data_IF_753186213096
#
_entry.id   IF_753186213096
#
_cell.length_a   1.000
_cell.length_b   1.000
_cell.length_c   1.000
_cell.angle_alpha   90.00
_cell.angle_beta   90.00
_cell.angle_gamma   90.00
#
_symmetry.space_group_name_H-M   'P 1'
#
loop_
_entity.id
_entity.type
_entity.pdbx_description
1 polymer ?
#
# COMPACT_ATOMS: atom_id res chain seq x y z
N UNK A 1 -20.76 -54.30 -4.64
CA UNK A 1 -19.22 -53.39 -4.12
C UNK A 1 -19.59 -52.09 -4.65
N UNK A 2 -20.28 -51.17 -3.87
CA UNK A 2 -20.54 -49.88 -4.90
C UNK A 2 -19.15 -49.02 -4.80
N UNK A 3 -18.77 -48.79 -5.85
CA UNK A 3 -17.69 -48.04 -6.46
C UNK A 3 -18.25 -46.45 -6.45
N UNK A 4 -18.14 -46.04 -5.39
CA UNK A 4 -18.77 -44.48 -5.46
C UNK A 4 -17.15 -43.70 -5.38
N UNK A 5 -17.13 -42.91 -6.46
CA UNK A 5 -16.14 -42.02 -6.76
C UNK A 5 -15.75 -41.25 -5.28
N UNK A 6 -14.72 -41.19 -5.11
CA UNK A 6 -13.87 -40.53 -4.02
C UNK A 6 -14.12 -38.90 -4.39
N UNK A 7 -15.66 -38.32 -4.62
CA UNK A 7 -15.96 -37.32 -4.34
C UNK A 7 -15.11 -36.45 -3.12
N UNK A 8 -14.41 -35.86 -3.09
CA UNK A 8 -13.95 -34.94 -1.66
C UNK A 8 -14.49 -33.43 -1.81
N UNK A 9 -16.07 -33.55 -2.02
CA UNK A 9 -16.89 -31.76 -2.29
C UNK A 9 -16.29 -30.96 -1.36
N UNK A 10 -15.84 -31.42 0.31
CA UNK A 10 -15.55 -30.08 1.09
C UNK A 10 -14.60 -29.68 0.77
N UNK A 11 -13.63 -30.46 0.43
CA UNK A 11 -12.11 -30.17 -0.53
C UNK A 11 -11.74 -29.19 -1.80
N UNK A 12 -12.71 -29.54 -2.60
CA UNK A 12 -12.81 -28.92 -4.07
C UNK A 12 -13.88 -27.18 -3.99
N UNK A 13 -15.33 -27.36 -2.76
CA UNK A 13 -15.17 -26.25 -2.11
C UNK A 13 -14.84 -25.16 -1.52
N UNK A 14 -13.71 -26.17 -0.77
CA UNK A 14 -12.81 -24.95 0.24
C UNK A 14 -11.83 -24.48 -0.97
N UNK A 15 -11.13 -25.10 -1.96
CA UNK A 15 -9.93 -24.70 -3.16
C UNK A 15 -10.96 -23.65 -3.62
N UNK A 16 -12.61 -23.88 -4.47
CA UNK A 16 -12.88 -22.45 -5.04
C UNK A 16 -13.14 -21.66 -4.28
N UNK A 17 -13.53 -21.53 -2.78
CA UNK A 17 -13.51 -20.43 -2.18
C UNK A 17 -12.15 -19.61 -2.14
N UNK A 18 -10.80 -20.64 -1.86
CA UNK A 18 -9.92 -19.78 -1.21
C UNK A 18 -9.18 -19.30 -2.36
N UNK A 19 -9.84 -19.87 -3.41
CA UNK A 19 -9.03 -19.11 -5.05
C UNK A 19 -9.50 -17.85 -5.43
N UNK A 20 -11.15 -17.79 -5.16
CA UNK A 20 -11.82 -16.72 -4.84
C UNK A 20 -11.15 -15.38 -4.52
N UNK A 21 -10.99 -16.15 -3.36
CA UNK A 21 -10.68 -14.92 -2.21
C UNK A 21 -9.11 -14.83 -2.31
N UNK A 22 -8.12 -15.61 -2.80
CA UNK A 22 -6.95 -15.10 -3.14
C UNK A 22 -6.96 -14.40 -4.27
N UNK A 23 -7.57 -14.54 -5.36
CA UNK A 23 -8.20 -13.51 -6.87
C UNK A 23 -8.41 -12.34 -6.51
N UNK A 24 -9.42 -12.44 -5.53
CA UNK A 24 -10.18 -10.95 -4.73
C UNK A 24 -9.01 -10.22 -4.26
N UNK A 25 -7.88 -10.41 -3.19
CA UNK A 25 -7.17 -10.12 -2.67
C UNK A 25 -5.63 -9.72 -3.86
N UNK A 26 -5.87 -10.10 -4.40
CA UNK A 26 -4.63 -9.90 -5.75
C UNK A 26 -5.02 -8.86 -6.83
N UNK A 27 -6.61 -8.42 -6.82
CA UNK A 27 -7.03 -7.28 -7.72
C UNK A 27 -7.13 -6.25 -6.45
N UNK A 28 -7.65 -6.54 -5.18
CA UNK A 28 -7.31 -5.49 -4.39
C UNK A 28 -6.30 -4.86 -4.06
N UNK A 29 -4.65 -5.69 -4.40
CA UNK A 29 -3.68 -5.19 -4.17
C UNK A 29 -3.09 -4.53 -5.88
N UNK A 30 -3.45 -5.21 -6.89
CA UNK A 30 -3.39 -3.91 -8.34
C UNK A 30 -4.23 -2.74 -7.97
N UNK A 31 -5.24 -2.39 -7.53
CA UNK A 31 -5.79 -1.51 -7.42
C UNK A 31 -4.99 -0.25 -6.42
N UNK A 32 -4.65 -0.71 -5.00
CA UNK A 32 -3.54 0.02 -4.19
C UNK A 32 -2.50 0.47 -5.17
N UNK A 33 -1.70 -0.78 -5.51
CA UNK A 33 -0.50 -0.24 -6.69
C UNK A 33 -0.96 0.89 -7.33
N UNK A 34 -2.06 0.95 -8.31
CA UNK A 34 -2.30 2.10 -8.76
C UNK A 34 -2.95 3.16 -8.50
N UNK A 35 -3.40 3.18 -7.38
CA UNK A 35 -3.32 4.44 -6.46
C UNK A 35 -2.71 5.13 -6.06
N UNK A 36 -1.51 4.14 -4.95
CA UNK A 36 -0.15 4.51 -5.01
C UNK A 36 0.51 4.96 -6.06
N UNK A 37 0.79 4.92 -7.42
CA UNK A 37 1.04 5.22 -8.49
C UNK A 37 0.87 6.78 -8.90
N UNK A 38 -0.70 6.71 -8.74
CA UNK A 38 -1.41 8.06 -9.32
C UNK A 38 -0.88 9.16 -8.02
N UNK A 39 -0.87 8.77 -6.47
CA UNK A 39 -0.47 9.57 -5.76
C UNK A 39 0.93 10.34 -5.46
N UNK A 40 1.88 9.33 -6.07
CA UNK A 40 3.35 9.24 -6.45
C UNK A 40 3.04 10.51 -7.73
N UNK A 41 2.60 10.34 -8.62
CA UNK A 41 3.01 11.02 -9.72
C UNK A 41 1.86 12.59 -9.51
N UNK A 42 1.06 12.28 -8.69
CA UNK A 42 0.54 13.67 -8.48
C UNK A 42 1.47 14.71 -7.36
N UNK A 43 2.40 13.89 -6.04
CA UNK A 43 2.96 14.51 -5.44
C UNK A 43 4.45 15.20 -5.89
N UNK A 44 4.59 14.53 -7.06
CA UNK A 44 6.09 15.45 -7.82
C UNK A 44 5.31 16.06 -8.58
N UNK A 45 4.66 15.78 -9.49
CA UNK A 45 4.15 17.30 -10.42
C UNK A 45 4.07 18.36 -9.36
N UNK A 46 3.09 18.41 -8.24
CA UNK A 46 3.08 19.38 -7.31
C UNK A 46 4.47 19.98 -6.71
N UNK A 47 5.20 18.97 -6.28
CA UNK A 47 6.48 19.57 -5.87
C UNK A 47 7.44 20.69 -7.13
N UNK A 48 7.57 19.92 -7.78
CA UNK A 48 8.11 20.39 -9.23
C UNK A 48 7.85 21.53 -9.47
N UNK A 49 5.98 21.87 -9.68
CA UNK A 49 5.55 22.98 -9.92
C UNK A 49 5.67 24.06 -8.53
N UNK A 50 5.78 23.75 -7.80
CA UNK A 50 6.20 24.61 -6.56
C UNK A 50 7.73 24.96 -6.33
N UNK A 51 8.49 24.18 -6.60
CA UNK A 51 9.72 24.62 -7.21
C UNK A 51 9.79 25.42 -8.30
N UNK A 52 9.69 24.77 -9.60
CA UNK A 52 9.54 26.33 -10.17
C UNK A 52 9.01 27.39 -10.10
N UNK A 53 7.94 27.59 -9.24
CA UNK A 53 7.15 28.84 -9.07
C UNK A 53 8.02 29.93 -8.33
N UNK A 54 8.54 29.29 -7.42
CA UNK A 54 10.09 29.51 -6.64
C UNK A 54 10.65 30.09 -7.46
N UNK A 55 10.85 29.55 -7.71
CA UNK A 55 12.76 29.87 -9.24
C UNK A 55 12.48 31.18 -9.85
N UNK A 56 11.14 30.99 -10.63
CA UNK A 56 10.42 32.17 -11.16
C UNK A 56 10.37 33.57 -10.42
N UNK A 57 9.43 33.54 -8.91
CA UNK A 57 9.79 34.28 -8.46
C UNK A 57 10.71 35.16 -7.51
N UNK A 58 11.79 34.27 -7.96
CA UNK A 58 13.25 34.60 -7.32
C UNK A 58 14.41 35.60 -8.46
N UNK A 59 13.48 35.31 -9.91
CA UNK A 59 14.10 36.34 -10.76
C UNK A 59 13.77 37.08 -10.89
N UNK A 60 12.32 37.71 -10.14
CA UNK A 60 11.36 38.89 -10.00
C UNK A 60 11.87 39.53 -9.66
N UNK A 61 11.38 39.49 -7.95
CA UNK A 61 11.78 40.35 -6.87
C UNK A 61 12.34 39.75 -5.69
N UNK A 62 13.35 39.74 -5.35
CA UNK A 62 13.73 39.14 -3.84
C UNK A 62 13.35 39.58 -2.43
N UNK A 63 11.98 40.74 -2.52
CA UNK A 63 11.17 40.38 -1.79
C UNK A 63 9.91 39.82 -1.24
N UNK A 64 9.61 39.21 -2.96
CA UNK A 64 8.43 38.49 -3.16
C UNK A 64 9.00 37.14 -3.05
N UNK A 65 10.36 36.29 -3.09
CA UNK A 65 10.89 35.60 -2.85
C UNK A 65 11.16 35.55 -1.17
N UNK A 66 11.15 36.14 -0.43
CA UNK A 66 11.70 35.74 1.39
C UNK A 66 9.77 35.39 1.67
N UNK A 67 8.87 35.79 0.83
CA UNK A 67 7.35 35.17 1.23
C UNK A 67 7.35 33.96 0.66
N UNK A 68 8.24 33.63 -0.40
CA UNK A 68 7.27 32.09 -0.70
C UNK A 68 8.42 31.19 -0.39
N UNK A 69 9.71 31.80 -0.13
CA UNK A 69 10.42 30.83 0.68
C UNK A 69 10.21 30.89 2.66
N UNK A 70 9.00 31.16 2.84
CA UNK A 70 8.28 30.82 4.24
C UNK A 70 8.63 29.56 4.77
N UNK A 71 9.10 29.27 5.42
CA UNK A 71 9.09 27.92 6.14
C UNK A 71 8.11 26.92 6.28
N UNK A 72 6.99 27.95 5.74
CA UNK A 72 5.33 27.25 5.91
C UNK A 72 5.27 26.48 4.09
N UNK A 73 6.13 27.09 3.19
CA UNK A 73 5.59 26.53 1.95
C UNK A 73 7.41 25.36 1.74
N UNK A 74 7.69 26.13 2.55
CA UNK A 74 9.25 24.69 1.93
C UNK A 74 8.54 23.67 2.90
N UNK A 75 7.84 23.37 4.10
CA UNK A 75 7.50 22.34 4.28
C UNK A 75 6.08 21.89 3.80
N UNK A 76 6.14 22.70 3.06
CA UNK A 76 4.60 21.94 2.09
C UNK A 76 5.28 21.14 0.92
N UNK A 77 6.40 21.45 0.41
CA UNK A 77 7.36 20.76 -0.44
C UNK A 77 7.67 19.90 0.31
N UNK A 78 8.42 19.70 1.57
CA UNK A 78 8.77 18.63 2.14
C UNK A 78 7.85 17.40 2.60
N UNK A 79 6.52 17.88 3.06
CA UNK A 79 5.27 16.91 3.06
C UNK A 79 5.18 16.00 1.45
N UNK A 80 5.20 17.07 0.43
CA UNK A 80 4.68 16.38 -0.63
C UNK A 80 5.86 15.28 -1.26
N UNK A 81 6.73 15.70 -0.87
CA UNK A 81 7.90 14.36 -0.58
C UNK A 81 8.17 13.36 -0.27
N UNK A 82 7.57 13.97 0.90
CA UNK A 82 7.99 12.31 1.87
C UNK A 82 6.72 11.53 1.39
N UNK A 83 5.41 12.39 1.04
CA UNK A 83 4.14 11.82 0.48
C UNK A 83 4.60 10.76 -0.49
N UNK A 84 5.30 11.43 -1.70
CA UNK A 84 5.65 10.82 -2.61
C UNK A 84 6.74 9.54 -2.29
N UNK A 85 7.30 9.52 -1.39
CA UNK A 85 8.76 8.30 -1.14
C UNK A 85 7.14 7.41 -0.29
N UNK A 86 6.15 7.60 0.51
CA UNK A 86 5.35 6.71 1.23
C UNK A 86 4.18 6.12 -0.21
N UNK A 87 4.42 6.70 -1.02
CA UNK A 87 3.44 5.87 -2.35
C UNK A 87 4.61 5.10 -3.16
N UNK A 88 5.55 5.55 -3.34
CA UNK A 88 6.29 4.82 -3.86
C UNK A 88 7.30 3.92 -3.04
N UNK A 89 7.08 3.74 -1.96
CA UNK A 89 7.54 2.52 -1.28
C UNK A 89 6.26 1.45 -0.88
N UNK A 90 4.98 2.15 -1.46
CA UNK A 90 3.62 1.15 -1.70
C UNK A 90 4.27 0.30 -2.90
N UNK A 91 4.20 0.60 -3.91
CA UNK A 91 4.22 0.42 -5.09
C UNK A 91 5.64 -0.72 -5.03
N UNK A 92 6.56 -0.52 -4.20
CA UNK A 92 7.96 -1.33 -4.10
C UNK A 92 8.05 -2.82 -3.43
N UNK A 93 7.33 -1.81 -2.00
CA UNK A 93 6.47 -2.92 -1.07
C UNK A 93 6.33 -4.78 -1.35
N UNK A 94 6.74 -5.64 -0.84
CA UNK A 94 7.36 -6.67 -1.04
C UNK A 94 5.79 -7.72 -2.12
N UNK A 95 6.66 -8.61 -2.92
CA UNK A 95 6.16 -10.03 -3.37
C UNK A 95 4.86 -9.91 -3.04
N UNK A 96 3.94 -10.64 -4.01
CA UNK A 96 2.57 -11.49 -3.42
C UNK A 96 2.72 -12.66 -4.17
N UNK A 97 1.77 -13.39 -3.27
CA UNK A 97 1.71 -14.96 -3.72
C UNK A 97 0.59 -15.10 -4.43
N UNK A 98 1.15 -15.64 -6.02
CA UNK A 98 0.00 -15.66 -7.01
C UNK A 98 -0.96 -16.98 -6.67
N UNK A 99 -0.16 -18.08 -6.88
CA UNK A 99 -0.76 -19.33 -6.70
C UNK A 99 -0.01 -20.25 -6.69
N UNK A 100 0.11 -21.57 -6.97
CA UNK A 100 0.74 -22.93 -6.88
C UNK A 100 2.48 -22.88 -8.11
N UNK A 101 3.42 -23.01 -7.31
CA UNK A 101 4.63 -22.87 -8.22
C UNK A 101 4.57 -24.18 -8.56
N UNK A 102 5.64 -24.30 -9.67
CA UNK A 102 6.27 -25.13 -10.39
C UNK A 102 6.07 -26.58 -10.00
N UNK A 103 7.15 -26.76 -8.69
CA UNK A 103 7.77 -27.06 -7.80
C UNK A 103 6.54 -28.54 -7.41
N UNK A 104 5.43 -27.69 -6.87
CA UNK A 104 4.32 -28.03 -6.33
C UNK A 104 3.19 -28.72 -7.22
N UNK A 105 3.33 -28.45 -8.55
CA UNK A 105 2.79 -28.70 -10.29
C UNK A 105 2.93 -30.20 -9.95
N UNK A 106 4.52 -30.21 -10.28
CA UNK A 106 5.76 -31.70 -10.55
C UNK A 106 5.36 -32.51 -9.30
N UNK A 107 5.13 -31.96 -8.15
CA UNK A 107 4.89 -33.08 -7.32
C UNK A 107 3.75 -33.63 -6.91
N UNK A 108 2.48 -32.78 -7.94
CA UNK A 108 0.92 -33.55 -8.26
C UNK A 108 1.16 -34.95 -8.74
N UNK A 109 2.32 -35.49 -9.65
CA UNK A 109 1.69 -36.66 -10.47
C UNK A 109 1.97 -37.84 -9.75
N UNK A 110 2.93 -37.39 -8.40
CA UNK A 110 3.09 -38.88 -7.58
C UNK A 110 2.23 -38.86 -6.27
N UNK A 111 1.23 -38.05 -5.96
CA UNK A 111 0.21 -38.06 -5.16
C UNK A 111 -1.08 -38.51 -5.12
N UNK A 112 -1.67 -38.84 -4.13
CA UNK A 112 -3.38 -39.12 -4.72
C UNK A 112 -3.99 -37.65 -4.64
N UNK A 113 -5.18 -37.84 -5.51
CA UNK A 113 -6.24 -36.39 -5.71
C UNK A 113 -6.44 -35.74 -4.50
N UNK A 114 -6.59 -36.52 -3.20
CA UNK A 114 -7.30 -35.78 -1.62
C UNK A 114 -5.90 -35.71 -0.86
N UNK A 115 -4.60 -36.06 -0.72
CA UNK A 115 -3.80 -35.70 -0.87
C UNK A 115 -3.14 -34.34 -1.37
N UNK A 116 -3.38 -34.15 -2.55
CA UNK A 116 -3.12 -32.84 -3.51
C UNK A 116 -4.08 -32.02 -2.74
N UNK A 117 -5.24 -32.61 -3.04
CA UNK A 117 -6.38 -30.89 -2.99
C UNK A 117 -5.82 -30.97 -1.12
N UNK A 118 -5.99 -31.47 -0.27
CA UNK A 118 -5.38 -31.15 1.14
C UNK A 118 -4.04 -30.11 1.23
N UNK A 119 -3.19 -30.55 0.47
CA UNK A 119 -2.01 -29.15 0.59
C UNK A 119 -2.76 -28.32 -0.27
N UNK A 120 -3.43 -28.56 -1.05
CA UNK A 120 -3.48 -27.26 -1.95
C UNK A 120 -4.10 -26.23 -1.58
N UNK A 121 -5.51 -26.91 -0.52
CA UNK A 121 -5.90 -25.81 0.38
C UNK A 121 -4.98 -24.92 1.54
N UNK A 122 -3.94 -26.10 1.64
CA UNK A 122 -3.54 -25.66 2.83
C UNK A 122 -2.54 -24.28 2.59
N UNK A 123 -1.85 -24.45 1.08
CA UNK A 123 -1.30 -23.89 0.82
C UNK A 123 -2.23 -22.64 0.76
N UNK A 124 -3.05 -22.40 0.10
CA UNK A 124 -4.14 -21.38 -0.15
C UNK A 124 -4.14 -20.76 1.11
N UNK A 125 -4.91 -21.50 2.02
CA UNK A 125 -4.87 -20.73 3.37
C UNK A 125 -3.03 -19.79 4.05
N UNK A 126 -1.98 -19.75 3.83
CA UNK A 126 -0.87 -19.50 3.83
C UNK A 126 -0.80 -18.54 2.66
N UNK A 127 -1.07 -18.39 1.62
CA UNK A 127 -0.97 -17.40 0.41
C UNK A 127 -2.16 -16.45 1.33
N UNK A 128 -3.36 -16.32 1.38
CA UNK A 128 -4.22 -15.74 1.62
C UNK A 128 -3.74 -14.56 2.83
N UNK A 129 -2.93 -15.32 4.32
CA UNK A 129 -2.55 -14.65 5.09
C UNK A 129 -1.62 -13.76 4.66
N UNK A 130 -0.65 -14.63 4.08
CA UNK A 130 0.61 -13.60 3.73
C UNK A 130 0.43 -12.51 2.80
N UNK A 131 -0.69 -12.55 1.61
CA UNK A 131 -1.11 -11.44 1.14
C UNK A 131 -1.88 -10.30 1.85
N UNK A 132 -3.01 -10.85 3.08
CA UNK A 132 -3.71 -10.26 3.63
C UNK A 132 -2.66 -9.04 4.63
N UNK A 133 -1.64 -9.23 5.22
CA UNK A 133 -0.36 -8.98 5.92
C UNK A 133 0.17 -7.96 4.72
N UNK A 134 0.22 -8.26 3.58
CA UNK A 134 0.93 -7.57 2.47
C UNK A 134 -0.14 -6.21 2.16
N UNK A 135 -1.23 -6.66 2.17
CA UNK A 135 -2.33 -5.78 1.83
C UNK A 135 -2.47 -4.45 2.71
N UNK A 136 -2.51 -4.93 4.29
CA UNK A 136 -2.78 -4.13 5.16
C UNK A 136 -1.70 -3.15 5.74
N UNK A 137 -0.14 -3.54 5.12
CA UNK A 137 0.90 -2.72 4.88
C UNK A 137 0.74 -1.86 4.08
N UNK A 138 0.22 -2.21 2.74
CA UNK A 138 0.14 -1.37 1.56
C UNK A 138 -1.22 -0.28 1.91
N UNK A 139 -1.85 -0.69 2.33
CA UNK A 139 -3.35 0.06 2.87
C UNK A 139 -2.75 1.09 3.67
N UNK A 140 -1.88 1.11 4.67
CA UNK A 140 -1.25 1.68 5.73
C UNK A 140 -0.76 2.64 4.81
N UNK A 141 0.24 2.36 4.30
CA UNK A 141 1.39 3.28 3.27
C UNK A 141 0.72 4.24 2.26
N UNK A 142 -0.73 3.60 1.79
CA UNK A 142 -1.16 4.71 0.87
C UNK A 142 -2.17 5.58 1.57
N UNK A 143 -2.65 5.25 2.92
CA UNK A 143 -3.33 6.05 3.31
C UNK A 143 -2.69 7.60 4.18
N UNK A 144 -1.19 6.85 4.64
CA UNK A 144 -0.06 8.23 5.12
C UNK A 144 0.33 8.98 3.88
N UNK A 145 0.35 8.15 2.41
CA UNK A 145 0.56 9.21 1.67
C UNK A 145 -0.63 10.35 1.05
N UNK A 146 -1.72 9.75 1.25
CA UNK A 146 -3.07 10.57 1.06
C UNK A 146 -3.29 11.42 2.11
N UNK A 147 -2.97 11.26 3.13
CA UNK A 147 -2.92 12.44 4.38
C UNK A 147 -1.77 13.12 4.06
N UNK A 148 -0.38 12.89 3.67
CA UNK A 148 0.41 13.33 3.54
C UNK A 148 0.24 14.80 2.87
N UNK A 149 -0.51 13.94 1.10
CA UNK A 149 -0.51 14.77 0.35
C UNK A 149 -1.77 16.17 0.58
N UNK A 150 -2.62 16.04 1.50
CA UNK A 150 -3.52 16.70 2.01
C UNK A 150 -3.04 17.31 2.81
N UNK A 151 -2.44 17.55 3.98
CA UNK A 151 -1.45 17.98 4.90
C UNK A 151 -0.50 18.94 3.73
N UNK A 152 0.50 18.46 3.29
CA UNK A 152 1.13 19.08 1.60
C UNK A 152 0.10 20.84 0.94
N UNK A 153 -1.02 20.39 0.70
CA UNK A 153 -1.90 21.06 0.27
C UNK A 153 -2.75 22.57 1.08
N UNK A 154 -2.98 21.63 2.24
CA UNK A 154 -3.12 22.63 3.37
C UNK A 154 -2.07 23.97 3.93
N UNK A 155 -1.07 23.14 4.04
CA UNK A 155 0.53 23.65 4.70
C UNK A 155 0.59 24.71 3.37
N UNK A 156 0.81 24.37 2.16
CA UNK A 156 0.46 25.25 1.40
C UNK A 156 -0.08 26.76 1.08
N UNK A 157 -1.65 25.93 1.28
CA UNK A 157 -2.90 27.09 1.78
C UNK A 157 -2.70 28.14 2.98
N UNK A 158 -2.09 27.46 3.95
CA UNK A 158 -1.72 28.30 5.06
C UNK A 158 -0.66 29.47 4.48
N UNK A 159 0.71 28.83 3.86
CA UNK A 159 1.70 29.58 3.51
C UNK A 159 1.19 30.74 2.76
N UNK A 160 0.21 30.82 1.67
CA UNK A 160 -0.29 31.76 1.12
C UNK A 160 -0.91 32.57 1.53
N UNK A 161 -2.02 32.51 2.53
CA UNK A 161 -2.71 33.10 3.16
C UNK A 161 -1.62 34.20 4.20
N UNK A 162 -0.85 33.01 4.81
CA UNK A 162 0.19 34.14 5.77
C UNK A 162 1.07 35.12 4.83
N UNK A 163 1.92 34.70 3.73
CA UNK A 163 1.84 35.31 2.91
C UNK A 163 1.41 36.76 2.21
N UNK A 164 0.14 36.52 1.92
CA UNK A 164 -1.08 37.63 1.68
C UNK A 164 -1.28 38.52 2.63
N UNK A 165 -1.62 38.19 4.20
CA UNK A 165 -2.20 38.92 4.76
C UNK A 165 -1.23 38.82 6.40
N UNK A 166 -0.30 38.37 6.45
CA UNK A 166 0.34 38.08 7.45
C UNK A 166 0.12 37.39 8.90
N UNK A 167 -1.32 36.76 8.80
CA UNK A 167 -1.62 36.01 9.65
C UNK A 167 -1.57 34.38 9.36
N UNK A 168 -0.68 33.98 10.53
CA UNK A 168 -0.46 32.49 10.17
C UNK A 168 -1.46 31.42 11.04
N UNK A 169 -1.27 32.26 12.41
CA UNK A 169 -2.53 31.45 13.37
C UNK A 169 -3.46 31.00 13.02
N UNK A 170 -4.46 31.88 12.80
CA UNK A 170 -5.89 31.23 12.38
C UNK A 170 -6.17 30.42 11.25
N UNK A 171 -5.59 30.65 10.16
CA UNK A 171 -5.43 29.68 9.03
C UNK A 171 -4.69 28.10 9.42
N UNK A 172 -3.83 28.35 10.34
CA UNK A 172 -3.31 27.20 10.78
C UNK A 172 -3.30 26.17 11.47
N UNK A 173 -4.50 26.34 12.48
CA UNK A 173 -5.35 26.14 13.28
C UNK A 173 -6.20 25.21 12.59
N UNK A 174 -6.98 26.40 11.72
CA UNK A 174 -7.71 25.81 11.31
C UNK A 174 -7.45 24.66 9.73
N UNK A 175 -6.36 24.63 9.40
CA UNK A 175 -5.67 23.61 8.41
C UNK A 175 -5.62 22.52 9.55
N UNK A 176 -4.73 22.40 10.78
CA UNK A 176 -4.75 21.58 11.80
C UNK A 176 -5.72 20.51 12.35
N UNK A 177 -6.91 21.66 12.33
CA UNK A 177 -8.35 20.74 12.71
C UNK A 177 -8.82 20.03 11.58
N UNK A 178 -8.62 20.55 10.50
CA UNK A 178 -9.26 19.77 9.01
C UNK A 178 -8.28 18.51 8.90
N UNK A 179 -7.21 18.50 9.18
CA UNK A 179 -6.31 17.16 9.27
C UNK A 179 -6.49 16.37 10.45
N UNK A 180 -6.36 16.11 11.61
CA UNK A 180 -6.89 15.51 12.41
C UNK A 180 -8.15 15.30 12.41
N UNK A 181 -9.27 16.14 11.73
CA UNK A 181 -10.32 15.23 11.66
C UNK A 181 -10.20 14.37 10.16
N UNK A 182 -10.03 14.55 9.38
CA UNK A 182 -9.46 13.94 8.08
C UNK A 182 -8.82 12.56 8.43
N UNK A 183 -7.64 12.68 9.52
CA UNK A 183 -6.58 11.80 9.85
C UNK A 183 -8.07 11.14 10.90
N UNK A 184 -8.70 11.12 11.47
CA UNK A 184 -9.55 10.18 11.96
C UNK A 184 -10.59 9.94 11.08
N UNK A 185 -11.19 10.34 10.47
CA UNK A 185 -11.75 9.45 9.37
C UNK A 185 -11.58 8.53 8.32
N UNK A 186 -10.01 8.56 8.29
CA UNK A 186 -9.85 7.71 7.06
C UNK A 186 -9.27 6.51 7.83
N UNK A 187 -9.52 6.04 9.02
CA UNK A 187 -9.48 4.55 9.41
C UNK A 187 -7.41 4.48 10.16
N UNK A 188 -6.78 5.19 9.82
CA UNK A 188 -5.54 5.08 9.73
C UNK A 188 -4.95 4.71 11.36
N UNK A 189 -6.23 5.71 12.83
CA UNK A 189 -5.67 4.63 13.66
C UNK A 189 -6.22 3.25 14.00
N UNK A 190 -7.36 2.64 13.31
CA UNK A 190 -7.70 1.23 13.16
C UNK A 190 -6.59 0.47 12.52
N UNK A 191 -5.98 0.88 11.20
CA UNK A 191 -5.06 0.26 10.66
C UNK A 191 -3.83 0.22 11.27
N UNK A 192 -3.34 1.53 12.23
CA UNK A 192 -2.29 1.17 12.56
C UNK A 192 -2.40 -0.14 13.95
N UNK A 193 -3.32 0.07 14.62
CA UNK A 193 -3.52 -1.18 15.56
C UNK A 193 -3.64 -2.38 15.29
N UNK A 194 -4.35 -2.99 14.09
CA UNK A 194 -3.66 -3.88 13.22
C UNK A 194 -2.54 -4.69 13.25
N UNK A 195 -1.33 -3.47 12.71
CA UNK A 195 -0.19 -3.59 12.13
C UNK A 195 0.65 -4.19 13.23
N UNK A 196 0.13 -3.44 14.60
CA UNK A 196 0.69 -3.67 16.32
C UNK A 196 0.32 -5.35 16.69
N UNK A 197 -0.63 -5.63 16.75
CA UNK A 197 -1.19 -6.70 17.46
C UNK A 197 -1.01 -8.09 16.39
N UNK A 198 -0.60 -7.85 15.24
CA UNK A 198 0.12 -8.49 14.21
C UNK A 198 1.38 -8.88 14.36
N UNK A 199 2.09 -7.87 15.09
CA UNK A 199 3.89 -7.80 15.70
C UNK A 199 3.93 -8.89 16.88
N UNK A 200 3.04 -8.53 17.96
CA UNK A 200 3.08 -8.74 19.12
C UNK A 200 2.47 -10.37 18.91
N UNK A 201 1.69 -10.49 18.18
CA UNK A 201 1.40 -12.07 18.19
C UNK A 201 2.01 -13.19 17.58
N UNK A 202 3.58 -12.59 16.78
CA UNK A 202 4.26 -13.46 16.36
C UNK A 202 5.29 -14.44 17.64
N UNK A 203 4.60 -15.43 17.64
CA UNK A 203 5.97 -16.46 17.75
C UNK A 203 6.33 -16.78 16.15
N UNK A 204 7.83 -16.30 16.18
CA UNK A 204 8.63 -16.45 14.80
C UNK A 204 8.05 -17.32 14.19
N UNK A 205 7.12 -17.39 12.74
CA UNK A 205 7.12 -17.83 12.03
C UNK A 205 8.01 -17.52 10.89
N UNK A 206 9.27 -18.46 10.95
CA UNK A 206 10.07 -18.43 10.42
C UNK A 206 10.23 -18.74 8.79
N UNK A 207 10.88 -18.07 8.40
CA UNK A 207 10.72 -18.20 6.80
C UNK A 207 10.93 -19.84 5.95
N UNK A 208 11.25 -20.57 7.03
CA UNK A 208 11.33 -21.71 6.74
C UNK A 208 9.63 -22.64 6.59
N UNK A 209 9.04 -21.85 7.24
CA UNK A 209 7.04 -22.55 7.16
C UNK A 209 7.06 -22.10 5.89
N UNK A 210 7.35 -21.18 5.33
CA UNK A 210 7.00 -20.96 3.30
C UNK A 210 7.89 -22.26 2.20
N UNK A 211 8.43 -22.64 2.89
CA UNK A 211 8.92 -24.04 2.32
C UNK A 211 8.36 -25.28 2.53
N UNK A 212 7.12 -24.92 3.01
CA UNK A 212 5.89 -25.93 3.22
C UNK A 212 5.64 -26.79 1.36
N UNK A 213 4.88 -27.80 1.57
CA UNK A 213 4.59 -28.33 0.22
C UNK A 213 4.04 -27.73 -0.60
N UNK A 214 3.79 -26.84 -0.29
CA UNK A 214 3.10 -26.12 -1.77
C UNK A 214 3.89 -24.81 -1.61
N UNK A 215 5.38 -24.70 -2.45
CA UNK A 215 5.63 -23.50 -2.56
C UNK A 215 5.09 -22.45 -3.32
N UNK A 216 4.48 -21.59 -3.04
CA UNK A 216 3.47 -20.32 -3.52
C UNK A 216 4.74 -19.63 -4.72
N UNK A 217 4.20 -19.46 -6.23
CA UNK A 217 4.58 -18.25 -6.53
C UNK A 217 4.20 -17.12 -6.23
N UNK A 218 5.89 -16.29 -6.03
CA UNK A 218 6.24 -15.20 -5.49
C UNK A 218 6.06 -14.42 -6.83
N UNK A 219 5.72 -13.33 -7.32
CA UNK A 219 5.69 -11.77 -8.29
C UNK A 219 6.10 -11.11 -7.48
N UNK A 220 7.85 -10.61 -7.98
CA UNK A 220 7.89 -9.03 -7.74
C UNK A 220 7.33 -8.05 -8.89
N UNK A 221 6.52 -7.34 -8.67
CA UNK A 221 5.96 -6.65 -9.79
C UNK A 221 7.10 -5.41 -9.50
N UNK A 222 8.01 -5.50 -10.73
CA UNK A 222 8.57 -4.44 -11.24
C UNK A 222 9.88 -4.51 -12.65
N UNK A 223 8.96 -5.66 -13.27
CA UNK A 223 9.51 -5.76 -14.39
C UNK A 223 8.41 -6.38 -15.45
N UNK A 224 7.50 -5.56 -15.66
CA UNK A 224 6.79 -5.55 -16.68
C UNK A 224 7.38 -5.47 -17.97
N UNK A 225 8.21 -6.47 -18.89
CA UNK A 225 8.66 -6.96 -19.68
C UNK A 225 7.84 -6.46 -21.01
N UNK A 226 7.68 -5.39 -20.99
CA UNK A 226 6.86 -5.00 -22.48
C UNK A 226 7.56 -5.51 -23.79
N UNK A 227 6.52 -6.78 -24.44
CA UNK A 227 7.38 -7.04 -25.90
C UNK A 227 6.43 -6.42 -27.06
#
# INVERSE_FOLDING_TARGET
>A
MDDRPDDDPPLELAREEARLTLDAQLSTLDDIDAKALSVFRLNVALATLLVSASTLAATSDVTTVATLVSPVVVGSVGLFALSAATAGLTYTAAGRYVGVGPATLDAATDRSRTAFLSSLVGGYADWIRANERTNDRKALLVTLSVVGTVAGTLALGVGVVAAATGALVVPGLSALVVLAVLTALSGLPDQVGRLRDDDDGLGTVAPESLDGPASGQRTFTGRDRET
#
